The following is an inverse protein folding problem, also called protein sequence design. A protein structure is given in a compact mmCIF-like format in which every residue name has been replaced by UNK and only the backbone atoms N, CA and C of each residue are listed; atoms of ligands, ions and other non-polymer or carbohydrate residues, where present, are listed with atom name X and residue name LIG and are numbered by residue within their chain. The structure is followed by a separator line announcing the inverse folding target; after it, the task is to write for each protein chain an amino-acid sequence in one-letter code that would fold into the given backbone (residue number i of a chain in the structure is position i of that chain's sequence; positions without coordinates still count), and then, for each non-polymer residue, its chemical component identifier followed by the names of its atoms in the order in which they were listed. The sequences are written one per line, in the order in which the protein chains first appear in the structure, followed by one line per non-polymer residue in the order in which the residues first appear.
data_IF_901473619541
#
_entry.id   IF_901473619541
#
_cell.length_a   1.000
_cell.length_b   1.000
_cell.length_c   1.000
_cell.angle_alpha   90.00
_cell.angle_beta   90.00
_cell.angle_gamma   90.00
#
_symmetry.space_group_name_H-M   'P 1'
#
loop_
_entity.id
_entity.type
_entity.pdbx_description
1 polymer ?
#
# COMPACT_ATOMS: atom_id res chain seq x y z
N UNK A 1 -44.28 -43.27 5.00
CA UNK A 1 -43.68 -41.86 4.55
C UNK A 1 -44.09 -40.58 5.25
N UNK A 2 -45.12 -40.22 5.75
CA UNK A 2 -45.69 -39.41 6.87
C UNK A 2 -44.64 -39.41 7.64
N UNK A 3 -44.38 -40.26 8.59
CA UNK A 3 -43.33 -40.43 9.93
C UNK A 3 -42.18 -40.41 9.58
N UNK A 4 -41.36 -40.20 8.48
CA UNK A 4 -40.43 -39.87 8.02
C UNK A 4 -39.74 -38.52 8.12
N UNK A 5 -41.15 -37.66 7.17
CA UNK A 5 -40.86 -35.85 7.46
C UNK A 5 -41.18 -35.46 8.43
N UNK A 6 -41.84 -36.56 9.60
CA UNK A 6 -42.07 -35.71 11.04
C UNK A 6 -40.74 -35.30 11.39
N UNK A 7 -39.87 -36.45 11.60
CA UNK A 7 -38.71 -36.40 12.55
C UNK A 7 -37.92 -35.39 11.79
N UNK A 8 -37.65 -35.40 9.98
CA UNK A 8 -37.21 -34.29 9.39
C UNK A 8 -37.50 -33.06 10.18
N UNK A 9 -38.24 -32.46 10.19
CA UNK A 9 -38.83 -31.38 10.57
C UNK A 9 -38.39 -31.24 12.26
N UNK A 10 -38.38 -32.33 13.21
CA UNK A 10 -37.98 -32.43 14.72
C UNK A 10 -36.63 -31.83 14.90
N UNK A 11 -36.35 -32.49 13.99
CA UNK A 11 -34.54 -32.26 13.94
C UNK A 11 -34.48 -30.72 13.57
N UNK A 12 -34.07 -30.18 14.24
CA UNK A 12 -32.89 -28.87 13.93
C UNK A 12 -31.79 -29.08 13.74
N UNK A 13 -31.41 -29.10 12.87
CA UNK A 13 -29.64 -28.92 12.21
C UNK A 13 -29.13 -27.64 12.92
N UNK A 14 -27.95 -27.95 13.78
CA UNK A 14 -27.54 -26.52 14.07
C UNK A 14 -26.72 -26.35 13.11
N UNK A 15 -26.97 -25.66 11.68
CA UNK A 15 -25.92 -25.07 10.63
C UNK A 15 -25.95 -24.01 10.79
N UNK A 16 -24.75 -23.37 10.86
CA UNK A 16 -24.14 -22.00 10.80
C UNK A 16 -23.92 -21.68 9.77
N UNK A 17 -24.85 -21.18 8.66
CA UNK A 17 -25.06 -21.46 7.41
C UNK A 17 -24.43 -18.93 7.76
N UNK A 18 -24.35 -18.83 8.45
CA UNK A 18 -24.19 -17.16 9.03
C UNK A 18 -22.49 -16.47 8.61
N UNK A 19 -22.26 -15.61 7.90
CA UNK A 19 -21.25 -15.51 7.63
C UNK A 19 -19.96 -14.43 8.88
N UNK A 20 -19.17 -15.23 9.24
CA UNK A 20 -17.97 -14.57 9.73
C UNK A 20 -17.12 -13.64 9.20
N UNK A 21 -17.37 -12.68 9.65
CA UNK A 21 -16.91 -11.50 9.14
C UNK A 21 -15.50 -11.62 10.58
N UNK A 22 -14.49 -11.96 10.04
CA UNK A 22 -13.48 -12.34 10.35
C UNK A 22 -12.18 -10.59 9.61
N UNK A 23 -11.78 -10.11 10.40
CA UNK A 23 -11.34 -9.28 9.67
C UNK A 23 -10.11 -9.86 8.86
N UNK A 24 -9.58 -9.07 7.99
CA UNK A 24 -8.93 -9.02 6.96
C UNK A 24 -7.02 -9.25 8.01
N UNK A 25 -6.72 -10.44 8.37
CA UNK A 25 -5.61 -9.92 9.32
C UNK A 25 -4.12 -9.55 7.79
N UNK A 26 -4.68 -10.25 6.81
CA UNK A 26 -3.63 -10.07 5.65
C UNK A 26 -3.95 -9.92 4.29
N UNK A 27 -3.11 -9.12 3.76
CA UNK A 27 -2.45 -8.68 2.48
C UNK A 27 -2.21 -9.76 1.77
N UNK A 28 -2.85 -11.04 0.97
CA UNK A 28 -2.88 -12.10 0.12
C UNK A 28 -1.78 -11.76 -1.25
N UNK A 29 -2.34 -10.40 -1.88
CA UNK A 29 -1.13 -10.02 -3.05
C UNK A 29 0.09 -9.95 -2.14
N UNK A 30 0.04 -9.54 -1.31
CA UNK A 30 1.81 -9.14 -0.75
C UNK A 30 2.33 -10.78 -0.49
N UNK A 31 1.48 -11.33 0.44
CA UNK A 31 2.26 -12.81 0.33
C UNK A 31 2.96 -13.48 -0.86
N UNK A 32 1.54 -13.60 -2.02
CA UNK A 32 2.00 -14.00 -3.51
C UNK A 32 3.09 -13.47 -3.74
N UNK A 33 3.49 -12.47 -3.35
CA UNK A 33 4.39 -11.53 -4.14
C UNK A 33 5.89 -11.69 -3.60
N UNK A 34 5.61 -11.55 -2.18
CA UNK A 34 6.89 -12.04 -1.40
C UNK A 34 7.67 -13.27 -1.48
N UNK A 35 6.85 -14.17 -1.82
CA UNK A 35 7.32 -15.64 -2.06
C UNK A 35 7.74 -15.71 -3.29
N UNK A 36 7.52 -14.95 -4.55
CA UNK A 36 8.67 -14.91 -5.72
C UNK A 36 9.76 -13.79 -6.01
N UNK A 37 9.44 -12.74 -5.05
CA UNK A 37 10.74 -11.47 -4.74
C UNK A 37 12.13 -12.26 -4.31
N UNK A 38 12.93 -11.71 -5.39
CA UNK A 38 14.78 -11.79 -5.42
C UNK A 38 15.39 -10.56 -4.76
N UNK A 39 15.68 -10.30 -4.03
CA UNK A 39 17.23 -9.32 -3.78
C UNK A 39 17.36 -8.87 -4.71
N UNK A 40 16.79 -7.34 -4.99
CA UNK A 40 17.56 -6.54 -5.40
C UNK A 40 18.67 -5.44 -4.99
N UNK A 41 19.34 -5.68 -5.66
CA UNK A 41 20.70 -4.77 -4.40
C UNK A 41 20.04 -3.18 -4.47
N UNK A 42 20.48 -2.64 -3.44
CA UNK A 42 20.01 -1.09 -3.09
C UNK A 42 21.20 0.15 -4.41
N UNK A 43 20.63 0.49 -5.56
CA UNK A 43 21.53 1.10 -6.22
C UNK A 43 21.06 2.66 -5.57
N UNK A 44 21.66 3.37 -5.32
CA UNK A 44 21.99 4.99 -4.83
C UNK A 44 21.19 5.56 -6.28
N UNK A 45 19.75 5.18 -6.36
CA UNK A 45 18.85 6.14 -7.13
C UNK A 45 18.97 7.54 -7.00
N UNK A 46 18.78 8.45 -7.48
CA UNK A 46 18.70 9.55 -7.60
C UNK A 46 17.72 10.48 -8.27
N UNK A 47 16.81 11.27 -8.59
CA UNK A 47 16.12 11.79 -9.12
C UNK A 47 15.82 13.68 -9.14
N UNK A 48 15.53 13.93 -10.49
CA UNK A 48 14.96 16.31 -10.55
C UNK A 48 13.90 15.96 -10.15
N UNK A 49 14.19 17.75 -9.63
CA UNK A 49 12.44 17.57 -9.57
C UNK A 49 12.09 18.31 -11.37
N UNK A 50 11.07 18.38 -11.75
CA UNK A 50 9.93 18.18 -10.37
C UNK A 50 9.70 16.52 -10.25
N UNK A 51 9.23 16.16 -8.93
CA UNK A 51 9.00 14.67 -8.17
C UNK A 51 7.30 14.56 -8.62
N UNK A 52 7.37 13.71 -8.88
CA UNK A 52 5.91 13.11 -9.46
C UNK A 52 5.64 11.55 -9.42
N UNK A 53 4.53 11.39 -8.79
CA UNK A 53 3.90 9.98 -8.84
C UNK A 53 2.25 10.14 -8.43
N UNK A 54 1.96 9.43 -9.31
CA UNK A 54 0.19 9.04 -9.06
C UNK A 54 -0.20 7.88 -8.84
N UNK A 55 1.51 6.90 -8.67
CA UNK A 55 1.16 5.44 -8.49
C UNK A 55 0.69 4.60 -9.99
N UNK A 56 -0.01 5.07 -11.07
CA UNK A 56 -0.80 4.36 -11.76
C UNK A 56 -0.31 3.25 -12.70
N UNK A 57 1.61 3.45 -12.79
CA UNK A 57 1.87 2.33 -12.90
C UNK A 57 2.79 1.14 -12.60
N UNK A 58 2.49 1.23 -11.34
CA UNK A 58 2.83 0.48 -10.23
C UNK A 58 1.66 -0.12 -9.78
N UNK A 59 1.98 -1.34 -9.32
CA UNK A 59 0.96 -2.79 -8.92
C UNK A 59 0.69 -3.25 -7.15
N UNK A 60 1.98 -3.76 -6.84
CA UNK A 60 2.02 -3.87 -5.79
C UNK A 60 3.03 -2.96 -4.96
N UNK A 61 3.75 -2.95 -5.44
CA UNK A 61 5.28 -2.27 -4.31
C UNK A 61 4.88 -0.70 -5.34
N UNK A 62 5.33 0.75 -4.62
CA UNK A 62 6.07 1.49 -5.58
C UNK A 62 7.03 1.69 -7.03
N UNK A 63 6.95 2.28 -7.24
CA UNK A 63 8.04 2.32 -8.71
C UNK A 63 9.80 3.23 -7.82
N UNK A 64 10.02 1.53 -7.81
CA UNK A 64 11.91 1.82 -6.88
C UNK A 64 12.69 2.53 -7.80
N UNK A 65 12.61 3.48 -8.91
CA UNK A 65 13.05 4.22 -8.99
C UNK A 65 12.52 5.94 -8.37
N UNK A 66 11.71 5.75 -7.70
CA UNK A 66 10.94 6.61 -7.05
C UNK A 66 10.74 6.79 -5.91
N UNK A 67 10.74 5.26 -5.24
CA UNK A 67 10.78 5.29 -3.67
C UNK A 67 11.31 3.81 -3.04
N UNK A 68 11.85 4.20 -1.92
CA UNK A 68 12.62 3.36 -1.10
C UNK A 68 11.98 2.04 -0.41
N UNK A 69 12.21 0.97 -0.70
CA UNK A 69 11.44 0.10 -0.17
C UNK A 69 10.45 0.00 -0.49
N UNK A 70 9.32 -1.14 0.14
CA UNK A 70 8.41 -1.97 -0.13
C UNK A 70 7.18 -1.84 1.38
N UNK A 71 7.30 -1.11 2.26
CA UNK A 71 6.58 -0.88 3.11
C UNK A 71 5.00 -0.40 3.39
N UNK A 72 4.82 0.18 1.67
CA UNK A 72 3.88 0.72 1.16
C UNK A 72 2.84 -0.17 0.55
N UNK A 73 1.67 -0.34 0.46
CA UNK A 73 1.20 -1.49 -1.04
C UNK A 73 0.22 -0.58 -1.57
N UNK A 74 0.40 -0.41 -2.93
CA UNK A 74 -0.01 0.41 -4.04
C UNK A 74 -1.59 -0.84 -4.69
N UNK A 75 -2.50 0.30 -3.97
CA UNK A 75 -4.17 -0.79 -3.81
C UNK A 75 -4.85 0.57 -5.54
N UNK A 76 -5.52 -0.46 -5.56
CA UNK A 76 -6.86 -0.03 -7.15
C UNK A 76 -7.88 -0.29 -6.47
N UNK A 77 -8.32 -0.45 -5.86
CA UNK A 77 -9.56 -1.41 -5.11
C UNK A 77 -10.25 -0.17 -3.95
N UNK A 78 -8.84 0.17 -3.27
CA UNK A 78 -9.50 0.91 -1.60
C UNK A 78 -9.93 2.32 -1.64
N UNK A 79 -9.05 2.72 -2.71
CA UNK A 79 -9.14 3.95 -2.58
C UNK A 79 -10.48 4.95 -2.88
N UNK A 80 -10.96 5.80 -2.26
CA UNK A 80 -12.65 6.36 -2.68
C UNK A 80 -12.59 7.67 -3.40
N UNK A 81 -13.21 7.57 -4.50
CA UNK A 81 -12.89 8.45 -5.96
C UNK A 81 -11.44 8.88 -5.95
N UNK A 82 -10.81 8.17 -6.22
CA UNK A 82 -8.85 8.67 -6.15
C UNK A 82 -9.14 9.50 -7.51
N UNK A 83 -7.76 10.53 -7.45
CA UNK A 83 -7.48 11.89 -8.60
C UNK A 83 -7.27 10.44 -9.85
N UNK A 84 -6.54 9.54 -9.22
CA UNK A 84 -6.05 8.99 -10.38
C UNK A 84 -6.37 7.00 -9.74
N UNK A 85 -6.08 6.07 -10.59
CA UNK A 85 -6.32 4.54 -10.68
C UNK A 85 -5.73 3.44 -9.70
N UNK A 86 -4.95 4.77 -8.83
CA UNK A 86 -4.04 3.59 -7.94
C UNK A 86 -3.46 4.59 -6.39
N UNK A 87 -3.51 4.20 -5.25
CA UNK A 87 -3.04 5.03 -4.34
C UNK A 87 -2.30 4.54 -3.57
N UNK A 88 -1.10 4.73 -2.99
CA UNK A 88 -0.02 4.13 -2.07
C UNK A 88 -1.25 4.11 -0.77
N UNK A 89 -1.56 2.90 -0.02
CA UNK A 89 -2.05 2.64 1.48
C UNK A 89 -1.19 2.46 2.74
N UNK A 90 -1.16 3.15 3.12
CA UNK A 90 -0.70 2.98 4.60
C UNK A 90 -1.59 1.70 6.04
N UNK A 91 -1.72 0.71 5.92
CA UNK A 91 -2.57 -0.27 6.10
C UNK A 91 -2.14 -1.26 7.64
N UNK A 92 -0.73 -1.24 7.40
CA UNK A 92 -0.74 -1.38 9.19
C UNK A 92 0.14 -2.93 8.81
N UNK A 93 0.01 -3.68 7.76
CA UNK A 93 0.69 -4.50 6.66
C UNK A 93 1.99 -4.28 6.61
N UNK A 94 2.68 -5.38 7.34
CA UNK A 94 4.56 -5.30 6.58
C UNK A 94 4.39 -5.83 5.01
N UNK A 95 5.83 -6.11 4.35
CA UNK A 95 6.28 -5.79 3.75
C UNK A 95 5.68 -7.57 2.91
N UNK A 96 5.10 -8.70 3.83
CA UNK A 96 4.99 -9.88 3.52
C UNK A 96 3.60 -9.47 3.55
N UNK A 97 2.77 -8.52 4.05
CA UNK A 97 0.80 -8.34 4.23
C UNK A 97 0.48 -8.82 5.47
N UNK A 98 1.26 -8.61 6.52
CA UNK A 98 1.21 -9.14 7.69
C UNK A 98 1.16 -7.81 8.49
N UNK A 99 0.60 -7.93 9.85
CA UNK A 99 0.55 -6.96 10.81
C UNK A 99 1.42 -6.74 11.68
N UNK A 100 1.99 -5.99 11.46
CA UNK A 100 3.17 -5.70 12.60
C UNK A 100 3.39 -6.24 13.64
N UNK A 101 4.71 -7.25 14.41
CA UNK A 101 4.55 -7.52 15.03
C UNK A 101 4.55 -6.47 16.65
N UNK A 102 5.01 -5.30 16.51
CA UNK A 102 4.70 -4.48 17.12
C UNK A 102 3.80 -3.56 17.43
N UNK A 103 3.08 -3.76 16.42
CA UNK A 103 1.59 -3.35 16.10
C UNK A 103 0.53 -3.45 17.57
N UNK A 104 0.09 -2.18 18.17
CA UNK A 104 -0.37 -2.11 19.40
C UNK A 104 -1.40 -0.81 19.43
N UNK A 105 -2.01 -0.44 20.24
CA UNK A 105 -3.02 0.40 20.14
C UNK A 105 -2.00 2.04 21.09
N UNK A 106 -0.99 1.80 20.99
CA UNK A 106 0.08 2.84 21.39
C UNK A 106 0.31 3.34 20.18
N UNK A 107 1.22 4.65 19.86
CA UNK A 107 1.71 5.21 18.31
C UNK A 107 3.15 4.14 18.85
N UNK A 108 3.32 3.37 17.42
CA UNK A 108 4.48 2.84 16.80
C UNK A 108 4.59 3.26 15.63
N UNK A 109 6.06 3.11 15.09
CA UNK A 109 6.31 2.76 13.32
C UNK A 109 5.71 1.49 13.07
N UNK A 110 4.74 2.17 12.06
CA UNK A 110 3.93 1.35 10.89
C UNK A 110 4.69 1.70 9.84
N UNK A 111 3.96 1.48 8.38
CA UNK A 111 4.71 1.85 7.00
C UNK A 111 4.95 3.57 6.68
N UNK A 112 6.09 2.89 6.04
CA UNK A 112 6.42 4.34 5.71
C UNK A 112 6.68 4.23 3.82
N UNK A 113 6.71 5.54 3.38
CA UNK A 113 6.81 6.07 2.01
C UNK A 113 7.86 6.76 1.60
N UNK A 114 9.10 6.43 1.31
CA UNK A 114 10.59 7.52 1.34
C UNK A 114 11.19 7.39 0.31
N UNK A 115 11.17 8.53 -0.19
CA UNK A 115 11.31 8.87 -2.20
C UNK A 115 12.79 8.48 -1.83
N UNK A 116 13.21 8.38 -3.27
CA UNK A 116 15.09 8.54 -3.41
C UNK A 116 15.47 9.74 -3.94
N UNK A 117 16.97 10.30 -3.61
CA UNK A 117 17.00 11.41 -2.98
C UNK A 117 16.80 12.23 -4.54
N UNK A 118 16.52 13.50 -3.90
CA UNK A 118 15.70 14.52 -4.69
C UNK A 118 16.90 15.67 -4.95
N UNK A 119 17.24 15.74 -6.19
CA UNK A 119 18.71 16.46 -6.58
C UNK A 119 17.92 17.56 -6.38
N UNK A 120 18.14 19.24 -5.99
CA UNK A 120 18.12 20.28 -6.09
C UNK A 120 19.09 21.22 -7.30
N UNK A 121 19.84 20.45 -7.87
CA UNK A 121 20.81 21.27 -8.57
C UNK A 121 20.52 21.19 -9.64
N UNK A 122 19.57 20.70 -10.28
CA UNK A 122 19.63 20.73 -11.73
C UNK A 122 18.17 20.36 -12.51
N UNK A 123 17.64 21.47 -12.28
CA UNK A 123 16.29 21.73 -12.67
C UNK A 123 15.79 22.17 -13.67
N UNK A 124 16.74 22.62 -14.40
CA UNK A 124 16.35 22.68 -16.03
C UNK A 124 17.17 22.01 -16.78
N UNK A 125 16.34 21.20 -17.82
CA UNK A 125 17.11 20.34 -19.09
C UNK A 125 17.30 21.65 -20.41
N UNK A 126 18.09 21.56 -21.10
CA UNK A 126 19.37 21.34 -21.24
C UNK A 126 20.05 21.86 -20.40
N UNK A 127 20.00 23.75 -19.76
CA UNK A 127 20.81 24.11 -18.98
C UNK A 127 20.60 23.80 -17.45
N UNK A 128 21.77 23.37 -16.55
CA UNK A 128 21.17 23.10 -15.61
C UNK A 128 21.50 24.16 -14.68
N UNK A 129 20.36 24.12 -13.21
CA UNK A 129 20.56 25.37 -12.27
C UNK A 129 20.39 24.41 -11.10
N UNK A 130 21.26 25.10 -10.28
CA UNK A 130 21.09 24.84 -9.11
C UNK A 130 19.87 25.75 -8.35
N UNK A 131 19.20 25.05 -7.39
CA UNK A 131 18.03 25.69 -6.67
C UNK A 131 19.40 26.54 -5.25
N UNK A 132 18.67 27.70 -5.00
CA UNK A 132 19.42 29.00 -4.32
C UNK A 132 18.36 28.71 -3.15
N UNK A 133 18.78 29.04 -1.65
CA UNK A 133 18.13 29.43 -0.57
C UNK A 133 16.96 30.48 -0.99
N UNK A 134 17.24 31.64 -1.66
CA UNK A 134 16.01 32.49 -2.22
C UNK A 134 14.93 31.83 -2.82
N UNK A 135 15.16 30.50 -3.43
CA UNK A 135 14.23 29.79 -4.23
C UNK A 135 13.46 29.42 -3.72
N UNK A 136 11.67 28.59 -3.98
CA UNK A 136 10.68 28.37 -2.93
C UNK A 136 10.52 26.97 -3.49
N UNK A 137 10.55 25.53 -2.75
CA UNK A 137 9.84 24.65 -3.26
C UNK A 137 8.61 24.10 -2.64
N UNK A 138 7.57 23.61 -3.30
CA UNK A 138 6.31 23.32 -3.10
C UNK A 138 6.39 21.93 -2.81
N UNK A 139 5.54 21.28 -2.15
CA UNK A 139 5.25 20.01 -1.44
C UNK A 139 3.92 19.55 -1.89
N UNK A 140 3.32 18.78 -2.27
CA UNK A 140 1.74 18.31 -2.28
C UNK A 140 1.36 17.20 -2.95
N UNK A 141 0.16 16.78 -1.96
CA UNK A 141 0.18 15.22 -2.30
C UNK A 141 -1.75 15.20 -2.22
N UNK A 142 -2.78 14.33 -2.35
CA UNK A 142 -3.78 14.20 -2.25
C UNK A 142 -3.65 12.86 -0.84
N UNK A 143 -4.32 13.26 0.20
CA UNK A 143 -4.63 12.21 1.24
C UNK A 143 -5.95 11.98 1.38
N UNK A 144 -6.55 10.81 1.41
CA UNK A 144 -7.83 10.19 2.00
C UNK A 144 -7.68 10.09 3.45
N UNK A 145 -8.31 10.09 4.26
CA UNK A 145 -7.82 9.61 5.90
C UNK A 145 -8.84 8.65 5.97
N UNK A 146 -8.87 7.80 6.73
CA UNK A 146 -9.79 6.34 6.86
C UNK A 146 -9.74 5.65 5.74
N UNK A 147 -9.81 4.43 5.91
CA UNK A 147 -9.36 3.38 5.34
C UNK A 147 -11.13 2.80 5.21
#
# INVERSE_FOLDING_TARGET
MLFLVLIFLLSKPNLYAQESLNGLTINTQLQQKAAVSKNSQAVEVSTNIPFFDDFSSSNIYPDQQKWVGNQVFINKDFPFLPPNTAAATFDVLNEYGEVYPNASIRPFKADQLQSVLIRLDSIFSPAPQALRPADSIYFSFYYQPQG
#
